data_IF_573876492662
#
_entry.id   IF_573876492662
#
_cell.length_a   1.000
_cell.length_b   1.000
_cell.length_c   1.000
_cell.angle_alpha   90.00
_cell.angle_beta   90.00
_cell.angle_gamma   90.00
#
_symmetry.space_group_name_H-M   'P 1'
#
loop_
_entity.id
_entity.type
_entity.pdbx_description
1 polymer ?
#
# COMPACT_ATOMS: atom_id res chain seq x y z
N UNK A 1 12.32 1.26 -11.07
CA UNK A 1 11.35 0.18 -11.16
C UNK A 1 11.14 0.05 -9.44
N UNK A 2 10.21 0.18 -8.50
CA UNK A 2 9.66 0.46 -7.05
C UNK A 2 9.00 -0.58 -6.77
N UNK A 3 9.43 -1.91 -7.56
CA UNK A 3 8.20 -2.96 -7.40
C UNK A 3 8.57 -3.57 -6.41
N UNK A 4 9.86 -3.54 -5.90
CA UNK A 4 10.14 -4.14 -4.18
C UNK A 4 10.13 -3.49 -3.48
N UNK A 5 9.68 -2.32 -3.13
CA UNK A 5 10.68 -1.53 -2.44
C UNK A 5 9.20 -0.87 -1.00
N UNK A 6 9.58 -1.56 0.01
CA UNK A 6 9.01 -1.41 1.49
C UNK A 6 8.84 -0.06 1.78
N UNK A 7 8.48 0.96 2.83
CA UNK A 7 8.52 2.22 3.36
C UNK A 7 8.05 1.78 5.16
N UNK A 8 8.79 1.64 5.95
CA UNK A 8 8.49 1.81 7.47
C UNK A 8 8.32 3.15 8.27
N UNK A 9 7.32 3.91 8.48
CA UNK A 9 6.76 4.99 8.95
C UNK A 9 6.66 4.53 10.48
N UNK A 10 7.08 5.61 11.56
CA UNK A 10 7.10 5.59 13.05
C UNK A 10 8.28 4.76 13.75
N UNK A 11 9.13 4.65 13.01
CA UNK A 11 10.49 4.25 13.97
C UNK A 11 11.24 5.34 14.54
N UNK A 12 11.85 5.12 15.67
CA UNK A 12 12.72 6.34 16.17
C UNK A 12 13.76 6.16 15.89
N UNK A 13 14.56 7.75 15.56
CA UNK A 13 16.13 7.32 14.92
C UNK A 13 16.89 7.07 16.17
N UNK A 14 18.15 6.90 15.61
CA UNK A 14 19.12 6.06 16.47
C UNK A 14 18.81 4.82 17.24
N UNK A 15 17.40 4.37 16.59
CA UNK A 15 17.68 3.05 16.97
C UNK A 15 17.82 1.41 16.41
N UNK A 16 18.56 1.60 15.20
CA UNK A 16 19.45 0.84 14.00
C UNK A 16 20.94 0.27 14.84
N UNK A 17 20.94 -0.98 14.92
CA UNK A 17 22.16 -1.04 15.69
C UNK A 17 23.40 -1.73 14.34
N UNK A 18 24.59 -2.10 14.67
CA UNK A 18 25.22 -2.43 13.97
C UNK A 18 25.25 -2.41 12.12
N UNK A 19 24.01 -3.49 12.32
CA UNK A 19 23.34 -3.92 11.07
C UNK A 19 22.75 -2.74 10.32
N UNK A 20 22.48 -1.56 10.34
CA UNK A 20 21.56 -0.65 10.33
C UNK A 20 20.27 -0.93 10.50
N UNK A 21 19.48 -0.58 9.29
CA UNK A 21 18.28 -0.35 9.19
C UNK A 21 17.49 -1.95 9.38
N UNK A 22 17.98 -3.02 8.92
CA UNK A 22 17.68 -4.49 8.46
C UNK A 22 17.59 -5.12 9.86
N UNK A 23 18.16 -4.96 10.39
CA UNK A 23 18.67 -5.10 12.04
C UNK A 23 16.78 -4.88 12.86
N UNK A 24 16.32 -3.71 12.28
CA UNK A 24 14.88 -3.19 12.63
C UNK A 24 13.72 -3.72 11.73
N UNK A 25 13.78 -4.13 10.36
CA UNK A 25 13.21 -4.74 9.51
C UNK A 25 13.27 -6.43 10.26
N UNK A 26 14.29 -6.86 10.57
CA UNK A 26 14.30 -8.46 11.90
C UNK A 26 13.53 -8.41 12.87
N UNK A 27 13.93 -7.42 13.76
CA UNK A 27 12.99 -6.86 15.06
C UNK A 27 11.22 -6.94 14.77
N UNK A 28 11.35 -6.40 13.86
CA UNK A 28 9.84 -6.38 13.30
C UNK A 28 9.26 -7.53 12.74
N UNK A 29 9.72 -8.34 12.26
CA UNK A 29 9.22 -9.73 11.30
C UNK A 29 9.36 -10.62 12.88
N UNK A 30 10.08 -10.56 13.48
CA UNK A 30 9.98 -11.51 14.94
C UNK A 30 8.92 -11.45 15.85
N UNK A 31 8.92 -9.48 16.10
CA UNK A 31 7.86 -9.18 17.01
C UNK A 31 6.26 -9.56 16.17
N UNK A 32 5.95 -9.43 14.91
CA UNK A 32 5.07 -9.39 14.31
C UNK A 32 4.61 -10.81 13.17
N UNK A 33 5.22 -11.88 13.01
CA UNK A 33 5.18 -12.73 11.99
C UNK A 33 5.49 -13.94 12.42
N UNK A 34 5.35 -14.41 13.78
CA UNK A 34 5.62 -15.80 13.71
C UNK A 34 5.65 -16.74 13.01
N UNK A 35 4.90 -16.27 11.83
CA UNK A 35 4.39 -17.59 10.66
C UNK A 35 5.19 -17.64 9.32
N UNK A 36 6.27 -16.24 9.61
CA UNK A 36 7.18 -16.04 7.98
C UNK A 36 8.85 -16.34 9.02
N UNK A 37 8.88 -16.44 10.21
CA UNK A 37 10.07 -16.61 10.65
C UNK A 37 11.00 -18.02 10.51
N UNK A 38 9.88 -18.85 9.78
CA UNK A 38 10.04 -20.63 9.76
C UNK A 38 10.30 -20.64 8.02
N UNK A 39 9.70 -20.32 7.01
CA UNK A 39 9.49 -20.34 6.10
C UNK A 39 10.63 -19.44 5.36
N UNK A 40 12.21 -19.45 5.27
CA UNK A 40 12.57 -18.88 4.81
C UNK A 40 13.52 -17.67 5.03
N UNK A 41 14.86 -17.42 5.49
CA UNK A 41 15.60 -15.98 5.41
C UNK A 41 14.96 -14.79 4.65
N UNK A 42 14.08 -14.04 5.03
CA UNK A 42 13.75 -13.04 4.09
C UNK A 42 15.00 -11.98 3.74
N UNK A 43 15.34 -12.20 2.03
CA UNK A 43 15.89 -11.44 1.63
C UNK A 43 16.20 -10.17 1.41
N UNK A 44 16.90 -9.21 1.88
CA UNK A 44 16.53 -7.95 2.13
C UNK A 44 18.01 -7.94 0.61
N UNK A 45 17.81 -6.77 0.18
CA UNK A 45 18.62 -6.42 -0.63
C UNK A 45 19.17 -4.93 -0.17
N UNK A 46 18.74 -4.26 0.32
CA UNK A 46 19.09 -2.95 1.17
C UNK A 46 17.69 -2.28 2.04
N UNK A 47 18.62 -1.95 2.89
CA UNK A 47 17.85 -0.85 3.46
C UNK A 47 18.13 0.50 4.63
N UNK A 48 17.62 1.40 4.36
CA UNK A 48 18.21 3.09 4.13
C UNK A 48 17.21 3.87 5.12
N UNK A 49 17.78 4.47 5.66
CA UNK A 49 16.56 5.80 5.76
C UNK A 49 16.64 7.21 5.15
N UNK A 50 15.32 7.40 5.01
CA UNK A 50 14.97 8.05 3.57
C UNK A 50 14.28 9.42 4.28
N UNK A 51 14.98 11.26 3.80
CA UNK A 51 15.91 11.30 3.48
C UNK A 51 17.60 10.98 3.86
N UNK A 52 18.44 11.05 3.38
CA UNK A 52 19.50 10.17 3.84
C UNK A 52 20.20 11.45 5.02
N UNK A 53 19.80 12.52 4.85
CA UNK A 53 19.93 13.68 5.78
C UNK A 53 19.06 13.24 6.58
N UNK A 54 19.76 13.95 7.99
CA UNK A 54 18.81 14.02 9.20
C UNK A 54 18.48 15.54 9.22
N UNK A 55 17.20 15.55 9.33
CA UNK A 55 16.80 17.26 9.59
C UNK A 55 16.05 17.79 10.75
N UNK A 56 17.03 18.32 11.68
CA UNK A 56 16.64 18.72 13.05
C UNK A 56 15.39 19.25 13.62
N UNK A 57 14.85 20.24 12.41
CA UNK A 57 13.55 20.95 11.77
C UNK A 57 12.89 20.30 11.95
N UNK A 58 12.76 18.80 11.45
CA UNK A 58 11.29 18.10 11.70
C UNK A 58 11.49 17.30 12.15
N UNK A 59 10.14 17.09 13.12
CA UNK A 59 9.64 16.75 14.80
C UNK A 59 9.43 15.21 14.02
N UNK A 60 9.47 15.03 12.82
CA UNK A 60 9.20 13.00 12.91
C UNK A 60 10.42 12.70 12.38
N UNK A 61 10.43 12.05 13.15
CA UNK A 61 11.39 10.63 12.38
C UNK A 61 10.98 9.87 10.93
N UNK A 62 12.57 9.77 10.61
CA UNK A 62 12.93 9.60 8.95
C UNK A 62 12.24 8.20 8.63
N UNK A 63 11.72 7.88 7.55
CA UNK A 63 10.87 6.67 7.09
C UNK A 63 12.28 5.69 6.54
N UNK A 64 11.89 4.62 7.16
CA UNK A 64 12.96 3.63 6.75
C UNK A 64 12.39 2.79 5.11
N UNK A 65 13.26 3.19 3.77
CA UNK A 65 13.15 2.67 2.80
C UNK A 65 13.95 1.11 3.27
N UNK A 66 13.09 -0.29 2.78
CA UNK A 66 13.41 -1.84 2.19
C UNK A 66 13.07 -2.06 0.90
N UNK A 67 14.24 -2.36 0.30
CA UNK A 67 14.24 -2.93 -0.74
C UNK A 67 14.30 -4.33 -0.63
N UNK A 68 13.12 -5.48 -0.99
CA UNK A 68 13.43 -6.55 -1.27
C UNK A 68 14.08 -7.40 -2.62
N UNK A 69 14.57 -8.46 -2.13
CA UNK A 69 15.09 -9.15 -3.03
C UNK A 69 13.85 -9.81 -3.92
N UNK A 70 13.25 -10.33 -3.11
CA UNK A 70 11.96 -10.81 -4.11
C UNK A 70 10.47 -10.20 -3.85
N UNK A 71 9.40 -9.93 -4.97
CA UNK A 71 8.41 -9.31 -4.26
C UNK A 71 7.41 -10.42 -3.89
N UNK A 72 7.42 -11.28 -3.73
CA UNK A 72 6.61 -12.41 -3.24
C UNK A 72 6.73 -12.25 -1.72
N UNK A 73 8.34 -11.84 -1.06
CA UNK A 73 8.44 -11.96 0.49
C UNK A 73 7.93 -10.18 1.19
N UNK A 74 7.64 -9.20 -0.10
CA UNK A 74 7.08 -8.02 0.14
C UNK A 74 5.52 -8.30 0.31
N UNK A 75 4.95 -9.26 -0.93
CA UNK A 75 3.40 -9.22 -0.42
C UNK A 75 2.83 -10.14 0.70
N UNK A 76 3.93 -11.43 1.06
CA UNK A 76 3.42 -11.53 2.70
C UNK A 76 3.21 -10.71 3.64
N UNK A 77 4.51 -9.89 4.03
CA UNK A 77 4.57 -8.87 5.02
C UNK A 77 2.97 -8.14 4.38
N UNK A 78 2.60 -7.45 3.62
CA UNK A 78 1.72 -6.97 3.75
C UNK A 78 0.47 -7.48 3.80
N UNK A 79 0.71 -8.92 3.40
CA UNK A 79 -0.38 -9.94 3.46
C UNK A 79 -1.24 -9.09 4.91
N UNK A 80 0.03 -10.18 5.56
CA UNK A 80 0.21 -9.75 7.32
C UNK A 80 -0.31 -8.84 7.86
N UNK A 81 0.57 -8.01 7.13
CA UNK A 81 -0.22 -6.33 7.66
C UNK A 81 -1.45 -5.61 7.63
N UNK A 82 -1.98 -6.68 6.72
CA UNK A 82 -3.25 -6.15 6.81
C UNK A 82 -4.58 -7.13 8.12
N UNK A 83 -4.41 -8.58 8.29
CA UNK A 83 -5.19 -9.02 9.24
C UNK A 83 -4.93 -8.24 10.54
N UNK A 84 -3.61 -7.55 11.14
CA UNK A 84 -3.33 -7.06 12.08
C UNK A 84 -2.55 -6.06 12.44
N UNK A 85 -2.09 -5.13 13.37
CA UNK A 85 -1.78 -4.13 13.74
C UNK A 85 -0.10 -4.47 14.02
N UNK A 86 0.53 -3.67 13.41
CA UNK A 86 1.87 -3.64 13.17
C UNK A 86 2.25 -3.16 14.85
N UNK A 87 3.02 -3.75 15.20
CA UNK A 87 3.93 -2.94 16.07
C UNK A 87 5.28 -3.00 16.45
N UNK A 88 6.30 -2.39 16.82
CA UNK A 88 7.68 -2.20 17.09
C UNK A 88 7.91 -1.83 18.21
N UNK A 89 8.50 -2.62 19.43
CA UNK A 89 8.83 -2.38 20.71
C UNK A 89 7.51 -2.11 21.25
N UNK A 90 5.97 -2.26 20.76
CA UNK A 90 5.16 -2.18 21.92
C UNK A 90 4.32 -0.23 21.36
N UNK A 91 5.28 0.17 19.85
CA UNK A 91 4.94 1.54 19.16
C UNK A 91 4.06 0.86 18.11
N UNK A 92 2.91 1.38 17.64
CA UNK A 92 2.41 1.10 16.34
C UNK A 92 2.91 2.03 15.30
N UNK A 93 3.54 1.19 14.21
CA UNK A 93 4.21 1.18 13.24
C UNK A 93 3.08 1.29 11.93
N UNK A 94 3.37 1.83 10.72
CA UNK A 94 2.68 1.52 9.36
C UNK A 94 3.89 0.78 8.44
N UNK A 95 3.42 0.51 7.96
CA UNK A 95 4.15 -0.09 6.19
C UNK A 95 3.22 0.72 5.18
N UNK A 96 4.00 0.76 4.07
CA UNK A 96 3.60 1.54 2.84
C UNK A 96 4.52 0.71 2.01
N UNK A 97 3.04 0.81 0.56
CA UNK A 97 3.55 0.32 -0.41
C UNK A 97 4.56 1.91 -1.24
N UNK A 98 6.04 1.82 -1.45
CA UNK A 98 6.09 3.39 -2.02
C UNK A 98 5.87 2.60 -3.79
N UNK A 99 5.31 4.09 -4.00
CA UNK A 99 4.67 4.67 -5.50
C UNK A 99 5.31 5.43 -5.98
N UNK A 100 5.38 5.56 -6.76
CA UNK A 100 5.39 6.86 -7.66
C UNK A 100 4.56 7.71 -7.12
N UNK A 101 5.03 9.30 -7.29
CA UNK A 101 3.69 10.50 -7.29
C UNK A 101 2.87 9.85 -7.99
N UNK A 102 2.85 9.78 -9.52
CA UNK A 102 2.15 9.63 -10.40
C UNK A 102 0.93 8.37 -10.19
N UNK A 103 1.49 6.88 -10.01
CA UNK A 103 0.80 5.98 -9.25
C UNK A 103 -0.16 6.24 -8.15
N UNK A 104 0.32 7.13 -7.22
CA UNK A 104 -0.18 7.62 -5.89
C UNK A 104 -1.50 8.28 -6.26
N UNK A 105 -1.33 9.51 -7.61
CA UNK A 105 -2.24 10.33 -8.18
C UNK A 105 -3.56 9.30 -8.67
N UNK A 106 -3.02 8.68 -9.56
CA UNK A 106 -4.34 7.50 -9.83
C UNK A 106 -4.61 7.18 -8.59
N UNK A 107 -4.16 6.74 -8.06
CA UNK A 107 -4.69 5.82 -6.76
C UNK A 107 -5.69 6.96 -5.80
N UNK A 108 -5.15 7.70 -5.99
CA UNK A 108 -6.26 8.81 -5.16
C UNK A 108 -7.65 9.35 -6.15
N UNK A 109 -7.42 9.33 -7.53
CA UNK A 109 -8.33 9.43 -8.03
C UNK A 109 -9.52 8.25 -8.09
N UNK A 110 -9.04 7.01 -7.57
CA UNK A 110 -9.89 6.08 -7.47
C UNK A 110 -10.42 6.09 -6.28
N UNK A 111 -10.32 6.94 -5.02
CA UNK A 111 -10.97 6.94 -3.56
C UNK A 111 -12.33 7.10 -3.89
N UNK A 112 -12.70 8.45 -4.40
CA UNK A 112 -14.63 8.37 -4.36
C UNK A 112 -15.31 7.38 -5.16
N UNK A 113 -14.72 6.47 -6.34
CA UNK A 113 -15.45 5.57 -6.73
C UNK A 113 -15.54 4.85 -5.75
N UNK A 114 -14.21 4.09 -5.13
CA UNK A 114 -14.18 3.19 -4.15
C UNK A 114 -15.13 2.61 -3.20
N UNK A 115 -15.26 4.27 -2.16
CA UNK A 115 -16.49 4.21 -1.48
C UNK A 115 -17.53 4.13 -1.82
N UNK A 116 -17.98 4.58 -3.47
CA UNK A 116 -19.44 4.63 -3.54
C UNK A 116 -19.23 3.04 -3.95
N UNK A 117 -18.85 2.01 -4.73
CA UNK A 117 -18.74 0.89 -4.78
C UNK A 117 -18.63 -0.32 -3.67
N UNK A 118 -18.16 0.45 -2.48
CA UNK A 118 -18.22 0.10 -1.19
C UNK A 118 -19.54 -0.14 -0.63
N UNK A 119 -20.19 1.04 -0.15
CA UNK A 119 -21.29 1.52 0.18
C UNK A 119 -22.52 0.43 -0.99
N UNK A 120 -21.87 0.08 -2.08
CA UNK A 120 -22.88 -0.78 -2.70
C UNK A 120 -22.67 -2.08 -2.55
N UNK A 121 -21.66 -2.55 -1.77
CA UNK A 121 -21.14 -4.09 -1.26
C UNK A 121 -21.04 -4.98 -3.12
N UNK A 122 -19.99 -4.26 -3.86
CA UNK A 122 -19.53 -4.77 -4.87
C UNK A 122 -18.28 -5.29 -5.01
N UNK A 123 -17.82 -5.19 -3.75
CA UNK A 123 -16.14 -6.22 -3.16
C UNK A 123 -15.12 -5.25 -4.06
N UNK A 124 -15.05 -4.14 -4.02
CA UNK A 124 -13.89 -3.38 -4.71
C UNK A 124 -12.89 -3.37 -4.21
N UNK A 125 -11.69 -3.71 -5.30
CA UNK A 125 -10.53 -3.97 -5.22
C UNK A 125 -9.51 -2.99 -5.73
N UNK A 126 -8.63 -2.81 -5.43
CA UNK A 126 -7.31 -1.49 -6.14
C UNK A 126 -6.41 -2.59 -6.13
N UNK A 127 -6.07 -2.98 -7.44
CA UNK A 127 -4.98 -3.78 -7.76
C UNK A 127 -3.53 -2.92 -8.64
N UNK A 128 -2.20 -3.66 -8.38
CA UNK A 128 -1.53 -2.53 -8.46
C UNK A 128 -1.37 -2.71 -10.25
N UNK A 129 -0.98 -1.44 -10.79
CA UNK A 129 -0.31 -0.29 -10.27
C UNK A 129 -1.08 0.44 -9.72
N UNK A 130 -2.58 1.07 -10.15
CA UNK A 130 -3.43 1.80 -9.86
C UNK A 130 -4.80 1.06 -10.86
N UNK A 131 -4.89 -0.29 -10.62
CA UNK A 131 -6.38 -0.49 -11.30
C UNK A 131 -7.42 -0.77 -10.39
N UNK A 132 -8.68 -0.46 -10.74
CA UNK A 132 -10.09 -0.84 -9.51
C UNK A 132 -10.39 -2.10 -10.59
N UNK A 133 -10.50 -3.05 -9.46
CA UNK A 133 -11.81 -3.99 -9.60
C UNK A 133 -12.66 -4.33 -9.45
N UNK A 134 -13.34 -4.62 -9.14
CA UNK A 134 -15.32 -5.00 -8.44
C UNK A 134 -15.80 -6.01 -9.28
N UNK A 135 -17.07 -6.51 -8.43
CA UNK A 135 -17.48 -7.83 -8.44
C UNK A 135 -19.08 -7.11 -8.80
N UNK A 136 -19.13 -7.15 -10.63
CA UNK A 136 -20.89 -7.21 -10.97
C UNK A 136 -20.84 -8.11 -11.80
N UNK A 137 -22.48 -8.55 -11.49
CA UNK A 137 -23.19 -9.26 -12.33
C UNK A 137 -22.48 -10.86 -12.49
N UNK A 138 -21.89 -10.87 -11.14
CA UNK A 138 -20.98 -12.67 -10.89
C UNK A 138 -19.36 -12.17 -11.54
N UNK A 139 -19.22 -11.69 -12.38
CA UNK A 139 -18.30 -11.40 -12.51
C UNK A 139 -17.30 -10.45 -12.23
N UNK A 140 -15.79 -10.69 -12.40
CA UNK A 140 -14.77 -9.39 -11.73
C UNK A 140 -14.37 -8.97 -13.00
N UNK A 141 -14.74 -7.60 -12.55
CA UNK A 141 -14.64 -6.53 -14.07
C UNK A 141 -12.97 -5.79 -13.67
N UNK A 142 -12.34 -5.15 -14.00
CA UNK A 142 -11.38 -4.48 -13.72
C UNK A 142 -11.08 -3.63 -14.72
N UNK A 143 -10.27 -2.88 -14.40
CA UNK A 143 -10.29 -1.16 -15.06
C UNK A 143 -8.99 -0.48 -14.65
N UNK A 144 -8.25 -0.08 -15.73
CA UNK A 144 -6.70 0.45 -15.54
C UNK A 144 -7.16 1.59 -15.24
N UNK A 145 -8.01 2.38 -15.86
CA UNK A 145 -7.88 3.91 -15.54
C UNK A 145 -9.87 4.45 -16.02
N UNK A 146 -9.98 5.60 -15.37
CA UNK A 146 -11.32 6.27 -15.88
C UNK A 146 -12.30 6.24 -16.51
N UNK A 147 -11.33 6.60 -17.67
CA UNK A 147 -11.94 6.46 -19.08
C UNK A 147 -12.69 5.06 -19.51
N UNK A 148 -11.82 3.77 -19.52
CA UNK A 148 -12.34 2.71 -19.95
C UNK A 148 -13.40 2.25 -18.55
N UNK A 149 -13.44 2.87 -17.63
CA UNK A 149 -14.78 2.50 -16.29
C UNK A 149 -15.88 3.88 -17.16
N UNK A 150 -15.58 4.64 -17.56
CA UNK A 150 -16.76 5.77 -18.38
C UNK A 150 -17.23 4.99 -19.19
N UNK A 151 -16.61 4.35 -20.11
CA UNK A 151 -17.13 4.16 -21.53
C UNK A 151 -18.07 2.34 -21.09
N UNK A 152 -17.49 2.02 -19.79
CA UNK A 152 -18.74 0.45 -18.94
C UNK A 152 -19.56 1.26 -18.33
N UNK A 153 -19.74 2.41 -17.60
CA UNK A 153 -20.49 2.86 -17.07
C UNK A 153 -21.27 3.40 -18.32
N UNK A 154 -21.09 4.19 -19.17
CA UNK A 154 -22.07 4.56 -19.94
C UNK A 154 -23.21 3.13 -20.54
N UNK A 155 -22.19 2.08 -20.84
CA UNK A 155 -23.26 0.80 -21.85
C UNK A 155 -24.06 0.23 -20.58
N UNK A 156 -23.86 0.54 -19.53
CA UNK A 156 -24.53 -0.17 -18.11
C UNK A 156 -25.24 0.98 -17.45
N UNK A 157 -26.56 0.85 -17.67
CA UNK A 157 -27.38 2.19 -16.52
C UNK A 157 -27.88 1.92 -15.72
N UNK A 158 -27.50 0.50 -14.94
CA UNK A 158 -27.74 0.66 -13.48
C UNK A 158 -26.43 0.79 -12.75
N UNK A 159 -25.30 0.75 -13.32
CA UNK A 159 -23.92 1.34 -12.93
C UNK A 159 -24.02 2.96 -12.91
N UNK A 160 -24.69 3.17 -14.04
CA UNK A 160 -24.51 4.09 -14.41
C UNK A 160 -25.07 5.42 -13.02
N UNK A 161 -26.59 4.98 -12.82
CA UNK A 161 -26.73 5.50 -11.38
C UNK A 161 -26.22 5.31 -9.74
N UNK A 162 -25.46 4.48 -9.96
CA UNK A 162 -24.47 4.15 -8.68
C UNK A 162 -23.29 5.27 -8.83
N UNK A 163 -22.88 5.16 -9.70
CA UNK A 163 -21.25 5.64 -10.07
C UNK A 163 -21.68 6.97 -10.04
N UNK A 164 -23.08 7.76 -10.43
CA UNK A 164 -23.49 8.86 -10.75
C UNK A 164 -22.84 10.24 -9.78
N UNK A 165 -23.18 9.93 -8.40
CA UNK A 165 -22.51 10.19 -7.56
C UNK A 165 -21.16 10.69 -7.06
N UNK A 166 -20.29 9.78 -7.78
CA UNK A 166 -18.89 9.64 -7.43
C UNK A 166 -18.52 10.67 -8.65
N UNK A 167 -19.22 10.74 -9.70
CA UNK A 167 -18.53 11.41 -10.91
C UNK A 167 -18.87 12.60 -11.18
N UNK A 168 -19.67 13.01 -10.02
CA UNK A 168 -20.34 14.58 -9.98
C UNK A 168 -19.10 15.39 -9.16
N UNK A 169 -18.16 14.77 -8.79
CA UNK A 169 -16.85 15.45 -7.99
C UNK A 169 -15.85 15.65 -8.88
N UNK A 170 -16.33 16.54 -10.12
CA UNK A 170 -15.18 16.98 -10.60
C UNK A 170 -15.05 18.14 -10.16
N UNK A 171 -13.74 18.61 -9.47
CA UNK A 171 -13.51 19.68 -9.05
C UNK A 171 -13.28 20.86 -9.65
N UNK A 172 -14.15 22.19 -9.33
CA UNK A 172 -14.34 23.39 -9.80
C UNK A 172 -12.84 24.13 -9.43
#
# INVERSE_FOLDING_TARGET
MWRTTLRIIGIPECVEKENGAESVLNEIIEENFQNLGIEGEMCVEEAFRHPRFFNEKRPTARHIVVKMAKMNDKERIFRAARQKKITYKGTPIRLSVDFSTETLQARREWNDIFKTLKDKNLQPRILYPAKISFRYEGEIKSFPDKQKLREFVTKTPPLQQILKKASIREKR
#
